data_IF_350602491838
#
_entry.id   IF_350602491838
#
_cell.length_a   1.000
_cell.length_b   1.000
_cell.length_c   1.000
_cell.angle_alpha   90.00
_cell.angle_beta   90.00
_cell.angle_gamma   90.00
#
_symmetry.space_group_name_H-M   'P 1'
#
loop_
_entity.id
_entity.type
_entity.pdbx_description
1 polymer ?
#
# COMPACT_ATOMS: atom_id res chain seq x y z
N UNK A 1 -23.68 -1.43 -23.73
CA UNK A 1 -22.54 -1.74 -22.63
C UNK A 1 -22.65 -0.67 -21.44
N UNK A 2 -22.63 0.45 -22.23
CA UNK A 2 -22.57 1.29 -20.60
C UNK A 2 -23.69 1.84 -19.56
N UNK A 3 -24.96 1.31 -20.36
CA UNK A 3 -25.90 1.44 -19.51
C UNK A 3 -26.04 0.47 -18.42
N UNK A 4 -25.78 -0.73 -18.49
CA UNK A 4 -25.29 -1.92 -17.92
C UNK A 4 -24.68 -1.40 -16.53
N UNK A 5 -23.36 -1.26 -16.69
CA UNK A 5 -22.67 -0.76 -15.54
C UNK A 5 -23.11 0.21 -14.61
N UNK A 6 -24.09 1.01 -15.43
CA UNK A 6 -24.10 2.41 -14.64
C UNK A 6 -25.24 1.49 -13.35
N UNK A 7 -26.08 0.83 -13.91
CA UNK A 7 -27.15 0.00 -13.19
C UNK A 7 -26.83 -0.95 -12.33
N UNK A 8 -25.70 -1.21 -12.56
CA UNK A 8 -25.02 -2.10 -11.85
C UNK A 8 -24.06 -1.30 -10.46
N UNK A 9 -24.12 -0.03 -10.91
CA UNK A 9 -23.37 0.50 -9.87
C UNK A 9 -24.43 1.39 -9.06
N UNK A 10 -25.60 1.34 -9.51
CA UNK A 10 -26.50 2.19 -8.72
C UNK A 10 -27.37 1.14 -8.03
N UNK A 11 -27.05 -0.13 -8.47
CA UNK A 11 -27.67 -1.74 -7.21
C UNK A 11 -26.81 -1.60 -6.22
N UNK A 12 -25.65 -1.07 -6.00
CA UNK A 12 -24.65 -1.52 -4.82
C UNK A 12 -24.69 0.16 -3.93
N UNK A 13 -26.09 1.06 -4.42
CA UNK A 13 -26.32 1.98 -3.67
C UNK A 13 -27.54 2.29 -2.78
N UNK A 14 -28.14 1.12 -2.95
CA UNK A 14 -29.57 0.69 -2.42
C UNK A 14 -29.26 0.32 -0.88
N UNK A 15 -29.76 1.02 0.00
CA UNK A 15 -29.89 0.75 1.03
C UNK A 15 -31.08 -0.47 1.80
N UNK A 16 -30.66 -1.46 2.27
CA UNK A 16 -31.84 -2.54 1.91
C UNK A 16 -31.89 -1.93 4.09
N UNK A 17 -32.88 -1.66 4.10
CA UNK A 17 -33.44 -0.86 5.31
C UNK A 17 -32.88 -1.29 6.53
N UNK A 18 -33.10 -0.58 7.34
CA UNK A 18 -33.13 -1.25 9.01
C UNK A 18 -31.73 -1.26 9.64
N UNK A 19 -31.27 -0.03 10.38
CA UNK A 19 -29.98 -0.29 11.39
C UNK A 19 -28.71 0.30 10.47
N UNK A 20 -28.42 1.23 10.32
CA UNK A 20 -27.06 1.81 9.59
C UNK A 20 -25.90 0.94 10.34
N UNK A 21 -25.56 -0.10 8.88
CA UNK A 21 -24.59 -0.75 9.37
C UNK A 21 -23.29 -0.29 8.39
N UNK A 22 -23.70 0.71 7.65
CA UNK A 22 -22.51 1.35 6.85
C UNK A 22 -21.71 2.63 7.64
N UNK A 23 -20.24 2.39 6.91
CA UNK A 23 -19.53 3.48 7.60
C UNK A 23 -18.56 3.98 6.17
N UNK A 24 -18.41 5.47 5.72
CA UNK A 24 -17.62 5.90 4.90
C UNK A 24 -16.17 6.44 5.58
N UNK A 25 -14.93 6.45 4.71
CA UNK A 25 -14.16 7.21 5.83
C UNK A 25 -12.67 7.63 4.70
N UNK A 26 -12.14 8.58 5.10
CA UNK A 26 -11.11 8.92 4.85
C UNK A 26 -9.47 8.88 5.65
N UNK A 27 -8.86 8.55 5.07
CA UNK A 27 -7.30 7.90 5.98
C UNK A 27 -6.21 9.07 5.33
N UNK A 28 -5.14 8.95 6.20
CA UNK A 28 -4.21 9.66 5.39
C UNK A 28 -3.21 8.92 6.45
N UNK A 29 -1.97 9.03 6.25
CA UNK A 29 -1.01 8.71 7.15
C UNK A 29 0.50 8.83 6.04
N UNK A 30 1.23 7.82 6.72
CA UNK A 30 2.92 7.47 6.03
C UNK A 30 2.89 5.80 6.34
N UNK A 31 3.60 5.73 4.82
CA UNK A 31 4.10 4.24 4.56
C UNK A 31 5.58 4.23 4.34
N UNK A 32 6.44 3.02 5.50
CA UNK A 32 7.16 2.24 5.21
C UNK A 32 7.98 1.42 4.52
N UNK A 33 8.09 1.16 3.50
CA UNK A 33 8.13 0.30 2.41
C UNK A 33 9.73 -0.87 2.57
N UNK A 34 9.99 -1.74 2.74
CA UNK A 34 10.89 -2.64 2.54
C UNK A 34 11.11 -3.47 1.49
N UNK A 35 11.94 -3.14 0.36
CA UNK A 35 11.89 -4.05 -0.94
C UNK A 35 12.88 -5.73 -0.12
N UNK A 36 12.47 -6.42 -0.82
CA UNK A 36 13.16 -8.09 -0.25
C UNK A 36 13.56 -8.20 -1.81
N UNK A 37 15.02 -8.47 -2.08
CA UNK A 37 15.41 -9.00 -2.94
C UNK A 37 16.16 -10.45 -2.63
N UNK A 38 16.26 -11.47 -4.06
CA UNK A 38 17.03 -12.68 -3.63
C UNK A 38 19.15 -12.17 -3.33
N UNK A 39 19.08 -12.64 -2.02
CA UNK A 39 20.48 -12.65 -1.45
C UNK A 39 21.65 -12.97 -2.01
N UNK A 40 21.26 -13.68 -3.81
CA UNK A 40 22.71 -13.76 -4.58
C UNK A 40 23.14 -12.62 -5.30
N UNK A 41 21.99 -11.57 -5.26
CA UNK A 41 22.39 -10.38 -5.97
C UNK A 41 22.94 -9.31 -5.39
N UNK A 42 22.59 -9.36 -3.77
CA UNK A 42 22.94 -8.58 -2.52
C UNK A 42 24.96 -8.43 -2.55
N UNK A 43 25.73 -9.05 -3.09
CA UNK A 43 26.72 -8.77 -2.53
C UNK A 43 27.87 -7.62 -2.24
N UNK A 44 27.74 -6.77 -3.36
CA UNK A 44 27.49 -5.40 -2.84
C UNK A 44 26.53 -4.42 -2.50
N UNK A 45 25.54 -4.85 -3.04
CA UNK A 45 24.09 -3.72 -2.99
C UNK A 45 23.28 -4.06 -2.01
N UNK A 46 22.70 -3.33 -1.23
CA UNK A 46 21.95 -2.45 0.07
C UNK A 46 20.59 -2.16 -0.46
N UNK A 47 19.58 -2.61 0.03
CA UNK A 47 18.32 -2.14 0.02
C UNK A 47 17.57 -1.98 1.35
N UNK A 48 17.73 -0.69 1.18
CA UNK A 48 17.19 -0.01 2.93
C UNK A 48 15.57 0.47 2.54
N UNK A 49 14.84 0.21 3.15
CA UNK A 49 13.60 0.77 3.72
C UNK A 49 13.48 2.65 3.68
N UNK A 50 12.69 3.07 3.12
CA UNK A 50 12.26 4.40 2.96
C UNK A 50 10.91 4.96 3.45
N UNK A 51 10.30 5.83 4.34
CA UNK A 51 9.55 6.12 4.19
C UNK A 51 8.98 6.99 3.09
N UNK A 52 7.31 6.89 2.93
CA UNK A 52 6.26 7.69 1.98
C UNK A 52 4.86 8.05 2.35
N UNK A 53 4.09 8.71 1.81
CA UNK A 53 3.13 8.92 2.13
C UNK A 53 1.80 7.91 1.46
N UNK A 54 0.60 7.50 2.19
CA UNK A 54 -0.78 7.00 1.73
C UNK A 54 -1.89 7.99 2.23
N UNK A 55 -2.58 8.09 1.53
CA UNK A 55 -4.08 8.08 1.91
C UNK A 55 -5.25 7.39 0.72
N UNK A 56 -6.24 7.70 1.52
CA UNK A 56 -6.91 6.97 0.77
C UNK A 56 -8.55 6.96 1.55
N UNK A 57 -9.94 6.05 0.53
CA UNK A 57 -11.13 6.20 1.19
C UNK A 57 -11.59 4.52 1.22
N UNK A 58 -12.29 4.65 1.98
CA UNK A 58 -13.06 3.34 2.86
C UNK A 58 -14.58 2.93 2.86
N UNK A 59 -15.09 2.10 2.45
CA UNK A 59 -16.12 1.71 2.74
C UNK A 59 -16.20 0.52 3.62
N UNK A 60 -16.97 0.41 4.84
CA UNK A 60 -16.97 -0.33 5.62
C UNK A 60 -19.03 -1.21 5.78
N UNK A 61 -19.24 -1.82 6.02
CA UNK A 61 -20.06 -2.80 5.90
C UNK A 61 -19.93 -3.71 7.69
N UNK A 62 -20.64 -3.21 8.55
CA UNK A 62 -20.89 -3.72 9.93
C UNK A 62 -21.78 -5.39 10.36
N UNK A 63 -21.40 -6.48 10.14
CA UNK A 63 -22.07 -7.61 10.25
C UNK A 63 -22.92 -7.61 11.54
N UNK A 64 -22.33 -7.28 12.72
CA UNK A 64 -22.42 -7.43 14.12
C UNK A 64 -21.27 -6.83 14.44
N UNK A 65 -21.65 -6.37 15.85
CA UNK A 65 -20.70 -5.67 17.05
C UNK A 65 -19.80 -5.81 17.05
N UNK A 66 -18.74 -7.05 16.75
CA UNK A 66 -17.69 -7.41 16.60
C UNK A 66 -16.85 -7.73 15.13
N UNK A 67 -17.37 -8.14 14.07
CA UNK A 67 -17.02 -8.43 13.10
C UNK A 67 -17.41 -6.93 11.37
N UNK A 68 -16.83 -6.75 10.98
CA UNK A 68 -17.18 -5.91 9.70
C UNK A 68 -16.57 -6.23 8.58
N UNK A 69 -16.79 -5.73 7.17
CA UNK A 69 -15.95 -5.91 5.98
C UNK A 69 -15.17 -4.29 5.04
N UNK A 70 -13.87 -4.80 5.60
CA UNK A 70 -14.01 -3.07 5.14
C UNK A 70 -13.10 -3.50 4.01
N UNK A 71 -13.51 -2.62 2.74
CA UNK A 71 -13.15 -2.48 1.29
C UNK A 71 -12.30 -1.02 1.37
N UNK A 72 -10.93 -0.61 0.83
CA UNK A 72 -10.73 0.96 0.67
C UNK A 72 -10.00 0.98 -0.86
N UNK A 73 -10.14 2.26 -1.51
CA UNK A 73 -8.80 2.59 -2.55
C UNK A 73 -8.08 3.44 -1.77
N UNK A 74 -6.45 3.38 -1.76
CA UNK A 74 -5.22 3.79 -1.31
C UNK A 74 -4.37 4.16 -2.26
N UNK A 75 -4.14 5.40 -2.26
CA UNK A 75 -2.50 5.53 -3.04
C UNK A 75 -1.55 5.65 -1.83
N UNK A 76 -0.53 4.87 -2.24
CA UNK A 76 0.57 4.33 -1.32
C UNK A 76 1.47 3.97 -2.09
N UNK A 77 2.33 5.41 -1.34
CA UNK A 77 3.96 5.09 -1.83
C UNK A 77 4.92 4.06 -1.00
N UNK A 78 5.25 3.20 -2.18
CA UNK A 78 6.66 2.35 -1.85
C UNK A 78 7.63 2.45 -2.21
N UNK A 79 8.61 3.33 -1.37
CA UNK A 79 9.85 3.51 -1.40
C UNK A 79 10.89 2.83 -1.17
N UNK A 80 12.12 2.74 -1.88
CA UNK A 80 12.87 2.25 -1.47
C UNK A 80 14.44 2.79 -1.24
N UNK A 81 15.35 2.40 -0.81
CA UNK A 81 17.35 3.16 -1.36
C UNK A 81 17.77 1.70 -1.94
N UNK A 82 18.81 1.93 -2.70
CA UNK A 82 19.92 0.91 -3.34
C UNK A 82 20.83 1.63 -2.84
N UNK A 83 21.79 1.14 -2.46
CA UNK A 83 23.08 1.71 -2.59
C UNK A 83 23.85 0.49 -2.34
N UNK A 84 25.62 1.33 -2.56
CA UNK A 84 26.44 0.13 -2.67
C UNK A 84 27.30 0.37 -1.70
N UNK A 85 28.06 -0.74 -1.03
CA UNK A 85 28.74 -0.95 -0.01
C UNK A 85 30.17 -0.64 -0.08
N UNK A 86 30.63 -0.99 -1.08
CA UNK A 86 32.06 -0.64 -1.74
C UNK A 86 32.32 0.83 -2.49
N UNK A 87 31.07 1.07 -3.38
CA UNK A 87 31.07 2.47 -4.39
C UNK A 87 30.00 2.81 -3.51
N UNK A 88 30.86 3.67 -2.33
CA UNK A 88 29.99 4.82 -1.82
C UNK A 88 28.95 5.83 -2.21
N UNK A 89 29.76 6.31 -3.35
CA UNK A 89 29.26 7.29 -4.16
C UNK A 89 27.55 6.44 -5.57
N UNK A 90 27.53 5.43 -5.49
CA UNK A 90 26.44 4.87 -6.03
C UNK A 90 25.14 4.89 -5.10
N UNK A 91 24.36 5.89 -5.07
CA UNK A 91 23.10 5.72 -4.31
C UNK A 91 22.01 6.05 -4.95
N UNK A 92 20.56 5.24 -5.23
CA UNK A 92 19.72 5.06 -5.53
C UNK A 92 18.50 5.42 -5.10
N UNK A 93 17.92 6.60 -5.27
CA UNK A 93 16.42 6.50 -4.47
C UNK A 93 15.09 6.27 -5.82
N UNK A 94 14.91 5.10 -4.68
CA UNK A 94 12.90 4.90 -5.66
C UNK A 94 11.85 5.36 -4.74
N UNK A 95 11.15 6.39 -5.66
CA UNK A 95 9.70 6.84 -5.47
C UNK A 95 8.89 6.34 -6.17
N UNK A 96 7.89 4.95 -5.58
CA UNK A 96 6.92 4.46 -6.11
C UNK A 96 5.65 4.78 -5.74
N UNK A 97 4.89 5.20 -6.07
CA UNK A 97 3.39 5.23 -6.13
C UNK A 97 2.58 4.19 -6.55
N UNK A 98 1.59 3.44 -5.90
CA UNK A 98 0.91 2.61 -6.11
C UNK A 98 -0.71 2.58 -6.08
N UNK A 99 -2.01 2.44 -6.70
CA UNK A 99 -3.39 2.16 -6.34
C UNK A 99 -3.17 1.06 -5.87
N UNK A 100 -3.74 1.42 -4.62
CA UNK A 100 -4.01 -0.36 -3.55
C UNK A 100 -5.35 -0.27 -3.56
N UNK A 101 -6.00 -1.75 -3.33
CA UNK A 101 -7.73 -1.88 -3.37
C UNK A 101 -7.25 -3.15 -2.46
N UNK A 102 -7.64 -2.33 -0.57
CA UNK A 102 -7.31 -3.60 0.57
C UNK A 102 -9.10 -4.25 0.69
N UNK A 103 -9.09 -5.13 0.85
CA UNK A 103 -10.58 -5.58 1.15
C UNK A 103 -10.17 -6.54 2.84
N UNK A 104 -10.79 -6.54 3.44
CA UNK A 104 -10.37 -6.82 5.12
C UNK A 104 -11.34 -7.44 5.64
N UNK A 105 -11.55 -8.30 6.29
CA UNK A 105 -12.13 -8.50 7.83
C UNK A 105 -11.85 -7.61 8.95
N UNK A 106 -12.94 -6.60 9.55
CA UNK A 106 -12.27 -5.78 10.96
C UNK A 106 -13.04 -6.43 12.30
N UNK A 107 -12.25 -7.19 13.08
CA UNK A 107 -12.90 -7.17 14.72
C UNK A 107 -12.78 -6.39 15.37
N UNK A 108 -13.70 -5.94 15.85
CA UNK A 108 -13.50 -4.77 17.27
C UNK A 108 -14.41 -5.54 18.26
N UNK A 109 -13.22 -4.67 19.25
CA UNK A 109 -13.66 -4.78 20.69
C UNK A 109 -13.68 -4.15 21.57
N UNK A 110 -13.94 -4.23 22.38
CA UNK A 110 -14.20 -2.78 23.53
C UNK A 110 -15.34 -2.12 23.90
N UNK A 111 -15.27 -0.89 24.59
CA UNK A 111 -16.67 -0.65 24.95
C UNK A 111 -17.32 0.67 23.68
N UNK A 112 -18.24 1.18 23.88
CA UNK A 112 -19.18 1.98 22.91
C UNK A 112 -18.44 3.18 22.27
N UNK A 113 -17.77 3.90 23.36
CA UNK A 113 -16.65 4.99 22.86
C UNK A 113 -15.37 4.88 21.98
N UNK A 114 -14.17 3.69 22.63
CA UNK A 114 -13.22 3.04 22.46
C UNK A 114 -13.62 1.93 21.77
N UNK A 115 -12.90 1.41 20.66
CA UNK A 115 -12.70 0.35 20.54
C UNK A 115 -11.54 0.29 19.98
N UNK A 116 -10.93 -1.30 20.32
CA UNK A 116 -9.67 -2.08 19.94
C UNK A 116 -9.98 -3.01 18.66
N UNK A 117 -8.84 -2.55 16.98
CA UNK A 117 -9.52 -3.06 15.97
C UNK A 117 -8.44 -4.20 15.57
N UNK A 118 -8.43 -5.04 14.95
CA UNK A 118 -7.59 -6.18 14.24
C UNK A 118 -8.37 -6.31 13.02
N UNK A 119 -6.93 -6.66 11.90
CA UNK A 119 -7.60 -6.64 10.53
C UNK A 119 -6.74 -7.73 10.25
N UNK A 120 -7.82 -8.58 8.76
CA UNK A 120 -6.69 -9.55 8.44
C UNK A 120 -7.90 -9.35 6.52
N UNK A 121 -6.56 -9.49 5.96
CA UNK A 121 -7.59 -9.13 4.66
C UNK A 121 -6.55 -9.52 3.54
N UNK A 122 -6.52 -9.18 1.85
CA UNK A 122 -6.10 -9.20 1.12
C UNK A 122 -6.01 -8.11 0.51
N UNK A 123 -5.14 -7.93 -0.49
CA UNK A 123 -4.85 -6.48 -1.23
C UNK A 123 -4.68 -6.47 -2.76
N UNK A 124 -5.29 -6.09 -3.81
CA UNK A 124 -4.65 -6.36 -4.98
C UNK A 124 -4.05 -4.48 -5.18
N UNK A 125 -3.02 -4.30 -6.12
CA UNK A 125 -2.53 -3.03 -6.55
C UNK A 125 -1.94 -2.92 -7.45
N UNK A 126 -1.87 -2.06 -7.93
CA UNK A 126 -0.82 -1.41 -9.54
C UNK A 126 -0.40 -0.54 -9.33
N UNK A 127 0.91 -0.80 -9.69
CA UNK A 127 2.43 0.09 -9.65
C UNK A 127 1.91 1.14 -10.59
N UNK A 128 1.38 2.51 -10.16
CA UNK A 128 1.18 3.97 -11.58
C UNK A 128 2.41 4.12 -11.91
N UNK A 129 3.36 4.67 -11.21
CA UNK A 129 4.87 5.75 -11.51
C UNK A 129 5.64 5.61 -10.54
N UNK A 130 6.49 5.43 -11.18
CA UNK A 130 8.21 5.44 -10.34
C UNK A 130 9.13 6.70 -10.72
N UNK A 131 9.87 6.82 -9.49
CA UNK A 131 10.67 7.99 -10.34
C UNK A 131 11.89 7.84 -9.46
N UNK A 132 12.96 7.96 -10.28
CA UNK A 132 14.67 7.35 -9.57
C UNK A 132 15.29 9.26 -9.63
N UNK A 133 15.90 8.60 -8.15
CA UNK A 133 16.73 9.48 -8.30
C UNK A 133 18.19 9.29 -6.98
N UNK A 134 19.35 9.86 -8.01
CA UNK A 134 20.25 9.11 -7.51
C UNK A 134 21.74 9.43 -8.23
N UNK A 135 22.47 9.17 -7.54
CA UNK A 135 24.31 8.88 -8.53
C UNK A 135 24.68 7.98 -8.71
N UNK A 136 25.22 8.02 -9.56
CA UNK A 136 26.16 6.79 -10.45
C UNK A 136 27.64 7.10 -10.91
N UNK A 137 28.56 6.63 -10.40
CA UNK A 137 29.78 6.63 -10.77
C UNK A 137 30.30 6.39 -12.16
N UNK A 138 30.71 7.18 -12.79
CA UNK A 138 31.37 6.68 -13.70
C UNK A 138 32.85 6.13 -13.62
N UNK A 139 33.72 5.06 -13.90
CA UNK A 139 34.52 4.50 -13.43
C UNK A 139 35.53 4.93 -14.55
N UNK A 140 35.45 5.49 -15.70
CA UNK A 140 35.95 6.04 -16.74
C UNK A 140 36.46 7.16 -16.55
N UNK A 141 35.67 8.49 -16.51
CA UNK A 141 35.79 9.47 -16.00
C UNK A 141 35.99 10.16 -14.78
N UNK A 142 36.06 9.05 -13.67
CA UNK A 142 35.88 9.36 -12.00
C UNK A 142 34.93 10.14 -11.64
N UNK A 143 33.56 10.96 -12.28
CA UNK A 143 32.90 11.76 -12.09
C UNK A 143 32.19 11.06 -11.46
N UNK A 144 31.21 11.58 -10.62
CA UNK A 144 29.70 11.45 -10.18
C UNK A 144 28.68 11.93 -11.22
N UNK A 145 27.85 11.28 -11.89
CA UNK A 145 26.51 12.13 -12.42
C UNK A 145 25.18 11.68 -11.71
N UNK A 146 25.11 12.97 -11.14
CA UNK A 146 23.41 12.58 -10.52
C UNK A 146 22.18 12.21 -11.77
N UNK A 147 21.40 11.18 -11.41
CA UNK A 147 20.36 10.42 -12.12
C UNK A 147 18.89 11.58 -11.53
N UNK A 148 18.02 12.00 -12.29
CA UNK A 148 16.69 12.83 -12.16
C UNK A 148 16.18 11.96 -12.98
N UNK A 149 15.35 10.93 -12.95
CA UNK A 149 14.31 10.55 -14.16
C UNK A 149 13.17 9.77 -13.74
N UNK A 150 12.22 9.57 -14.78
CA UNK A 150 11.12 8.74 -14.62
C UNK A 150 11.69 7.04 -14.49
N UNK A 151 10.48 6.28 -13.80
CA UNK A 151 11.14 4.69 -14.11
C UNK A 151 10.36 4.80 -15.65
N UNK A 152 11.12 4.23 -16.50
CA UNK A 152 10.52 3.74 -17.68
C UNK A 152 9.92 2.21 -17.73
N UNK A 153 8.59 1.96 -17.90
CA UNK A 153 8.17 0.32 -17.41
C UNK A 153 8.30 -0.60 -18.67
N UNK A 154 9.14 -1.33 -18.30
CA UNK A 154 9.53 -2.69 -19.30
C UNK A 154 8.29 -3.83 -19.18
N UNK A 155 7.35 -3.69 -19.85
CA UNK A 155 6.43 -4.88 -19.99
C UNK A 155 6.50 -6.59 -19.81
N UNK A 156 8.23 -6.80 -20.52
CA UNK A 156 8.63 -7.89 -20.57
C UNK A 156 9.25 -7.96 -19.20
N UNK A 157 10.02 -7.05 -18.36
CA UNK A 157 10.93 -6.73 -17.20
C UNK A 157 9.96 -6.58 -15.73
N UNK A 158 8.92 -5.84 -15.98
CA UNK A 158 8.25 -4.93 -14.67
C UNK A 158 7.05 -5.75 -14.61
N UNK A 159 6.99 -6.00 -13.65
CA UNK A 159 5.40 -6.85 -12.95
C UNK A 159 4.35 -5.47 -12.37
N UNK A 160 3.44 -4.79 -13.01
CA UNK A 160 2.93 -3.91 -12.12
C UNK A 160 1.92 -4.29 -11.30
N UNK A 161 1.83 -5.50 -11.60
CA UNK A 161 0.34 -5.70 -10.45
C UNK A 161 0.82 -6.70 -9.38
N UNK A 162 0.04 -5.95 -7.97
CA UNK A 162 0.99 -6.57 -6.42
C UNK A 162 -0.39 -6.61 -5.59
N UNK A 163 0.06 -8.35 -5.48
CA UNK A 163 -1.53 -8.71 -4.48
C UNK A 163 -0.18 -9.26 -3.73
N UNK A 164 -1.42 -9.47 -2.25
CA UNK A 164 -0.70 -10.14 -1.10
C UNK A 164 -1.57 -10.12 0.04
N UNK A 165 -1.21 -9.95 1.17
CA UNK A 165 -1.74 -10.32 2.31
C UNK A 165 -1.83 -9.07 2.94
N UNK A 166 -2.74 -8.51 3.58
CA UNK A 166 -2.69 -7.70 4.69
C UNK A 166 -3.09 -7.98 6.38
N UNK A 167 -2.84 -7.77 7.45
CA UNK A 167 -3.35 -7.43 8.19
C UNK A 167 -2.52 -6.55 9.47
N UNK A 168 -3.69 -5.88 10.59
CA UNK A 168 -3.46 -4.40 10.80
C UNK A 168 -3.90 -4.68 12.60
N UNK A 169 -3.52 -3.62 13.01
CA UNK A 169 -4.42 -3.02 14.48
C UNK A 169 -4.39 -1.93 14.62
N UNK A 170 -5.37 -1.05 15.49
CA UNK A 170 -5.74 0.13 15.31
C UNK A 170 -7.21 0.20 16.48
N UNK A 171 -6.87 1.74 16.84
CA UNK A 171 -7.81 2.11 17.51
C UNK A 171 -9.24 2.78 17.68
N UNK A 172 -10.36 2.91 17.44
CA UNK A 172 -11.41 3.45 17.06
C UNK A 172 -11.82 4.22 18.10
N UNK A 173 -12.36 5.44 17.96
CA UNK A 173 -12.49 7.00 18.71
C UNK A 173 -14.11 7.05 18.27
N UNK A 174 -15.21 7.14 19.13
CA UNK A 174 -16.43 7.34 18.58
C UNK A 174 -16.56 8.90 19.51
N UNK A 175 -16.43 10.11 18.70
CA UNK A 175 -16.58 11.43 19.22
C UNK A 175 -17.73 12.05 19.24
N UNK A 176 -18.96 11.54 18.40
CA UNK A 176 -20.09 11.16 18.15
C UNK A 176 -20.92 10.47 17.59
N UNK A 177 -22.27 10.29 17.59
CA UNK A 177 -23.08 9.80 17.26
C UNK A 177 -23.29 8.68 15.56
N UNK A 178 -22.78 10.13 14.88
CA UNK A 178 -22.61 9.62 12.91
C UNK A 178 -20.39 9.34 13.12
N UNK A 179 -20.04 10.12 14.15
CA UNK A 179 -18.25 10.77 13.74
C UNK A 179 -17.35 9.59 14.46
N UNK A 180 -16.33 8.94 14.08
CA UNK A 180 -15.51 8.66 14.49
C UNK A 180 -14.09 8.91 14.03
N UNK A 181 -13.28 8.77 14.84
CA UNK A 181 -11.27 9.11 14.43
C UNK A 181 -10.95 7.54 13.75
N UNK A 182 -10.19 6.84 13.41
CA UNK A 182 -9.02 5.68 13.58
C UNK A 182 -7.86 6.17 13.43
N UNK A 183 -7.22 5.64 14.53
CA UNK A 183 -5.59 5.33 14.20
C UNK A 183 -5.19 3.75 13.78
N UNK A 184 -4.53 3.56 12.80
CA UNK A 184 -4.43 1.80 12.04
C UNK A 184 -3.10 1.75 12.06
N UNK A 185 -2.48 0.96 12.07
CA UNK A 185 -1.07 0.16 11.85
C UNK A 185 -1.47 -0.72 10.91
N UNK A 186 -1.21 -0.81 9.63
CA UNK A 186 -1.72 -1.93 8.48
C UNK A 186 -0.41 -2.35 8.11
N UNK A 187 0.15 -4.13 7.75
CA UNK A 187 0.92 -4.67 7.47
C UNK A 187 0.34 -5.15 6.20
N UNK A 188 1.25 -4.89 4.99
CA UNK A 188 0.94 -5.39 3.47
C UNK A 188 2.43 -6.27 3.31
N UNK A 189 1.92 -7.51 2.51
CA UNK A 189 2.70 -8.70 2.69
C UNK A 189 2.90 -8.58 1.23
N UNK A 190 3.66 -8.47 0.11
CA UNK A 190 3.43 -8.97 -1.41
C UNK A 190 3.74 -10.32 -1.44
N UNK A 191 3.15 -11.01 -2.47
CA UNK A 191 3.17 -12.46 -2.81
C UNK A 191 3.62 -12.33 -4.26
N UNK A 192 3.66 -11.56 -5.14
CA UNK A 192 3.75 -10.69 -6.65
C UNK A 192 5.13 -10.13 -6.41
N UNK A 193 6.32 -10.79 -7.31
CA UNK A 193 7.62 -10.15 -7.62
C UNK A 193 6.98 -9.18 -8.48
N UNK A 194 7.76 -7.56 -7.99
CA UNK A 194 7.99 -6.52 -8.74
C UNK A 194 8.51 -6.87 -10.27
N UNK A 195 9.72 -7.64 -10.17
CA UNK A 195 10.04 -7.85 -11.59
C UNK A 195 9.43 -9.86 -12.25
N UNK A 196 9.30 -9.70 -13.15
CA UNK A 196 9.16 -10.63 -14.25
C UNK A 196 10.31 -11.59 -14.50
N UNK A 197 10.24 -12.87 -14.58
CA UNK A 197 11.42 -13.53 -15.12
C UNK A 197 11.74 -13.14 -16.41
N UNK A 198 13.07 -12.31 -16.50
CA UNK A 198 13.60 -12.02 -17.78
C UNK A 198 15.12 -12.73 -18.10
N UNK A 199 15.05 -13.49 -19.00
CA UNK A 199 16.43 -14.30 -19.83
C UNK A 199 16.32 -15.24 -18.23
N UNK A 200 17.57 -15.77 -18.73
CA UNK A 200 18.14 -16.68 -17.14
C UNK A 200 18.04 -16.65 -15.49
N UNK A 201 17.93 -14.60 -15.84
CA UNK A 201 18.18 -14.28 -14.45
C UNK A 201 17.15 -14.25 -13.55
N UNK A 202 16.53 -14.86 -12.33
CA UNK A 202 15.76 -14.66 -11.25
C UNK A 202 15.80 -13.78 -10.58
N UNK A 203 15.77 -12.73 -10.70
CA UNK A 203 15.59 -11.28 -9.54
C UNK A 203 14.43 -11.27 -9.17
N UNK A 204 13.87 -11.90 -8.14
CA UNK A 204 12.55 -12.04 -7.41
C UNK A 204 12.96 -10.82 -6.47
N UNK A 205 11.28 -9.97 -6.18
CA UNK A 205 11.20 -8.67 -5.70
C UNK A 205 10.12 -8.62 -5.14
N UNK A 206 10.24 -8.50 -3.66
CA UNK A 206 8.52 -8.42 -3.15
C UNK A 206 8.70 -6.91 -2.26
N UNK A 207 7.77 -6.33 -2.30
CA UNK A 207 7.39 -5.61 -1.13
C UNK A 207 6.54 -5.87 0.17
N UNK A 208 7.22 -5.38 1.01
CA UNK A 208 6.54 -5.08 2.73
C UNK A 208 6.52 -4.18 2.89
N UNK A 209 5.50 -3.49 3.68
CA UNK A 209 4.94 -2.18 3.68
C UNK A 209 4.39 -2.25 4.76
N UNK A 210 4.53 -1.18 5.99
CA UNK A 210 4.03 -0.73 7.22
C UNK A 210 3.31 0.14 6.89
N UNK A 211 1.65 0.54 6.63
CA UNK A 211 1.37 2.07 6.69
C UNK A 211 0.85 2.46 8.52
N UNK A 212 1.19 3.54 8.55
CA UNK A 212 0.66 4.27 9.81
C UNK A 212 -0.59 5.01 9.21
N UNK A 213 -1.74 4.99 9.61
CA UNK A 213 -2.79 5.94 9.36
C UNK A 213 -3.43 6.61 10.53
N UNK A 214 -4.04 7.63 10.08
CA UNK A 214 -5.06 8.35 10.71
C UNK A 214 -6.65 8.83 9.86
N UNK A 215 -7.55 8.27 10.43
CA UNK A 215 -8.71 8.77 9.58
C UNK A 215 -10.13 8.96 10.12
N UNK A 216 -10.77 9.78 9.49
CA UNK A 216 -11.91 9.69 9.84
C UNK A 216 -13.23 9.26 9.29
N UNK A 217 -14.20 8.54 10.07
CA UNK A 217 -15.69 8.05 9.25
C UNK A 217 -16.85 8.74 9.25
N UNK A 218 -17.69 8.49 8.51
CA UNK A 218 -19.12 8.51 9.16
C UNK A 218 -19.89 7.33 9.13
N UNK A 219 -20.62 7.46 9.91
CA UNK A 219 -21.58 6.77 10.72
C UNK A 219 -23.06 6.73 10.14
N UNK A 220 -23.57 6.00 8.91
CA UNK A 220 -25.22 5.99 8.69
C UNK A 220 -25.69 5.70 9.91
#
# INVERSE_FOLDING_TARGET
MRTKLILLMVAFLIPVGAHAQWSVGVTGGMSYNVLSMDRQYLTDNRVDGLWGATMGVSGQYDINDWLAVRAGLNLTQKNYRQHRVILTDVDYRYQNDYLQLPVMASFSFGGQKLRGLFHLGVYGGYWLQGYLRGNDYNLFNEETLTLSQDVDFNPDRDQRWDFGFLGGIGLEYRIARHWAIRAESLGYYSVVSTTRQYMRVQDYRYNTTVALQLGVSYLF
#
